data_IF_210538331693
#
_entry.id   IF_210538331693
#
_cell.length_a   1.000
_cell.length_b   1.000
_cell.length_c   1.000
_cell.angle_alpha   90.00
_cell.angle_beta   90.00
_cell.angle_gamma   90.00
#
_symmetry.space_group_name_H-M   'P 1'
#
loop_
_entity.id
_entity.type
_entity.pdbx_description
1 polymer ?
#
# COMPACT_ATOMS: atom_id res chain seq x y z
N UNK A 1 14.11 9.16 -6.53
CA UNK A 1 12.92 9.50 -7.28
C UNK A 1 12.49 11.01 -6.84
N UNK A 2 11.40 11.31 -7.37
CA UNK A 2 10.57 12.66 -6.92
C UNK A 2 9.66 12.45 -5.63
N UNK A 3 9.55 11.67 -5.21
CA UNK A 3 9.25 11.00 -3.41
C UNK A 3 10.22 10.96 -2.87
N UNK A 4 11.75 10.58 -3.03
CA UNK A 4 12.84 10.39 -2.52
C UNK A 4 13.49 11.92 -1.89
N UNK A 5 13.04 12.64 -3.39
CA UNK A 5 13.87 14.27 -3.17
C UNK A 5 12.55 14.82 -2.48
N UNK A 6 11.29 14.63 -2.30
CA UNK A 6 10.27 15.21 -0.97
C UNK A 6 9.95 14.85 0.23
N UNK A 7 11.02 13.18 0.04
CA UNK A 7 10.86 13.03 1.45
C UNK A 7 12.44 11.94 1.52
N UNK A 8 13.26 12.83 1.99
CA UNK A 8 14.52 12.30 2.32
C UNK A 8 14.75 11.49 3.66
N UNK A 9 15.54 10.38 2.97
CA UNK A 9 15.03 9.75 3.96
C UNK A 9 14.43 8.48 4.11
N UNK A 10 13.46 8.56 3.33
CA UNK A 10 12.15 7.71 3.32
C UNK A 10 12.60 6.31 2.61
N UNK A 11 11.89 5.23 3.16
CA UNK A 11 12.09 3.79 2.76
C UNK A 11 11.74 3.98 1.46
N UNK A 12 11.55 3.73 0.37
CA UNK A 12 11.04 3.73 -0.97
C UNK A 12 11.12 2.19 -1.68
N UNK A 13 10.07 1.31 -1.17
CA UNK A 13 9.53 0.09 -2.07
C UNK A 13 8.44 -0.07 -2.96
N UNK A 14 8.74 0.54 -4.28
CA UNK A 14 7.24 0.37 -5.04
C UNK A 14 8.53 -0.48 -6.41
N UNK A 15 7.39 -1.03 -7.03
CA UNK A 15 7.13 -1.88 -8.34
C UNK A 15 6.45 -1.80 -8.70
N UNK A 16 5.79 -2.35 -10.32
CA UNK A 16 5.06 -2.25 -11.20
C UNK A 16 4.03 -3.27 -10.76
N UNK A 17 4.30 -4.34 -10.46
CA UNK A 17 3.42 -5.26 -9.85
C UNK A 17 2.56 -5.13 -8.78
N UNK A 18 2.54 -4.17 -8.10
CA UNK A 18 2.40 -4.13 -6.87
C UNK A 18 0.91 -3.71 -6.61
N UNK A 19 0.22 -5.07 -5.76
CA UNK A 19 -1.05 -4.88 -5.48
C UNK A 19 -1.52 -4.45 -3.98
N UNK A 20 -2.73 -4.34 -3.23
CA UNK A 20 -2.58 -4.03 -1.93
C UNK A 20 -2.77 -4.96 -1.28
N UNK A 21 -2.80 -6.53 -2.02
CA UNK A 21 -2.76 -8.06 -1.36
C UNK A 21 -1.12 -8.04 -0.88
N UNK A 22 -0.84 -7.60 -2.07
CA UNK A 22 1.04 -8.34 -1.61
C UNK A 22 1.74 -7.01 -1.19
N UNK A 23 1.08 -5.97 -0.70
CA UNK A 23 1.48 -4.56 -0.06
C UNK A 23 1.43 -5.12 1.10
N UNK A 24 0.12 -5.39 1.71
CA UNK A 24 -0.14 -6.46 2.85
C UNK A 24 0.84 -7.59 3.45
N UNK A 25 1.02 -8.64 2.75
CA UNK A 25 2.14 -9.09 2.67
C UNK A 25 3.68 -8.86 3.14
N UNK A 26 3.75 -7.78 2.51
CA UNK A 26 5.53 -7.11 2.84
C UNK A 26 5.57 -6.12 3.83
N UNK A 27 3.61 -5.44 4.26
CA UNK A 27 4.14 -5.02 5.75
C UNK A 27 4.12 -6.31 6.80
N UNK A 28 3.64 -7.21 6.47
CA UNK A 28 3.66 -8.45 7.54
C UNK A 28 5.23 -8.82 7.57
N UNK A 29 5.84 -9.36 6.62
CA UNK A 29 7.09 -9.33 6.36
C UNK A 29 7.84 -8.36 7.30
N UNK A 30 7.81 -6.99 6.49
CA UNK A 30 9.02 -6.51 7.04
C UNK A 30 8.47 -5.63 8.72
N UNK A 31 7.25 -6.37 9.26
CA UNK A 31 7.03 -6.61 10.79
C UNK A 31 7.61 -7.41 11.56
N UNK A 32 7.49 -8.67 11.35
CA UNK A 32 7.98 -9.80 11.03
C UNK A 32 9.74 -10.03 11.42
N UNK A 33 10.24 -9.24 10.49
CA UNK A 33 11.52 -8.99 10.69
C UNK A 33 12.14 -7.90 11.12
N UNK A 34 11.19 -6.84 11.99
CA UNK A 34 11.57 -5.53 13.03
C UNK A 34 12.48 -4.24 11.65
N UNK A 35 11.95 -4.48 10.57
CA UNK A 35 12.25 -3.34 9.83
C UNK A 35 11.24 -2.22 9.02
N UNK A 36 9.97 -2.43 9.45
CA UNK A 36 8.63 -1.45 9.63
C UNK A 36 8.92 -0.54 10.42
N UNK A 37 9.18 0.45 9.91
CA UNK A 37 8.94 1.91 10.47
C UNK A 37 7.39 2.09 11.18
N UNK A 38 7.56 3.37 12.21
CA UNK A 38 6.34 3.59 12.93
C UNK A 38 5.44 4.57 11.59
N UNK A 39 5.68 4.79 10.25
CA UNK A 39 4.62 5.32 9.37
C UNK A 39 4.77 4.35 8.10
N UNK A 40 3.50 4.24 8.08
CA UNK A 40 3.77 3.21 6.78
C UNK A 40 2.64 3.42 5.75
N UNK A 41 3.25 4.03 4.56
CA UNK A 41 2.45 4.57 3.48
C UNK A 41 1.82 3.34 2.86
N UNK A 42 0.86 3.04 2.40
CA UNK A 42 0.54 1.97 1.40
C UNK A 42 -0.14 2.84 -0.18
N UNK A 43 0.73 2.79 -0.95
CA UNK A 43 0.52 3.41 -2.18
C UNK A 43 -0.28 2.14 -3.13
N UNK A 44 -1.02 1.33 -3.29
CA UNK A 44 -1.06 0.47 -4.32
C UNK A 44 -3.23 0.93 -4.33
N UNK A 45 -3.76 0.54 -5.28
CA UNK A 45 -4.89 0.02 -5.43
C UNK A 45 -5.85 -0.19 -6.71
N UNK A 46 -4.70 0.24 -7.93
CA UNK A 46 -5.20 0.74 -9.38
C UNK A 46 -5.17 -0.79 -9.86
N UNK A 47 -3.79 -1.53 -9.49
CA UNK A 47 -3.67 -2.87 -10.25
C UNK A 47 -4.83 -3.94 -9.06
N UNK A 48 -5.37 -4.86 -9.74
CA UNK A 48 -6.38 -5.57 -9.26
C UNK A 48 -7.50 -5.10 -8.23
N UNK A 49 -8.41 -4.35 -8.72
CA UNK A 49 -8.83 -3.74 -8.16
C UNK A 49 -10.70 -4.32 -7.38
N UNK A 50 -10.36 -5.40 -8.18
CA UNK A 50 -12.08 -6.51 -8.00
C UNK A 50 -12.21 -6.73 -6.50
N UNK A 51 -10.96 -6.97 -5.75
CA UNK A 51 -11.20 -7.72 -4.17
C UNK A 51 -10.97 -6.03 -3.33
N UNK A 52 -10.82 -4.89 -3.70
CA UNK A 52 -10.95 -4.04 -2.42
C UNK A 52 -11.10 -3.54 -1.70
N UNK A 53 -12.45 -4.30 -0.98
CA UNK A 53 -13.12 -3.93 -0.06
C UNK A 53 -12.04 -5.09 1.20
N UNK A 54 -12.77 -6.48 0.38
CA UNK A 54 -11.22 -7.39 1.40
C UNK A 54 -9.96 -7.32 1.23
N UNK A 55 -9.36 -6.62 0.06
CA UNK A 55 -8.14 -6.52 0.48
C UNK A 55 -7.57 -5.12 1.47
N UNK A 56 -8.46 -3.82 1.40
CA UNK A 56 -8.12 -2.74 2.36
C UNK A 56 -8.76 -2.76 4.00
N UNK A 57 -9.51 -3.90 3.77
CA UNK A 57 -10.20 -4.50 5.37
C UNK A 57 -8.54 -5.27 5.65
N UNK A 58 -9.02 -6.07 4.75
CA UNK A 58 -7.15 -6.95 5.73
C UNK A 58 -6.05 -6.31 6.43
N UNK A 59 -6.15 -5.30 5.30
CA UNK A 59 -4.36 -4.30 5.58
C UNK A 59 -4.61 -3.58 6.53
N UNK A 60 -5.34 -3.06 6.75
CA UNK A 60 -5.71 -2.38 8.07
C UNK A 60 -6.18 -3.19 9.10
N UNK A 61 -6.47 -4.04 9.02
CA UNK A 61 -6.80 -4.83 10.37
C UNK A 61 -5.56 -5.73 10.73
N UNK A 62 -4.69 -5.70 9.52
CA UNK A 62 -3.55 -6.30 9.68
C UNK A 62 -2.28 -5.78 10.47
N UNK A 63 -2.33 -4.28 10.14
CA UNK A 63 -1.65 -2.99 11.05
C UNK A 63 -1.26 -3.09 12.23
N UNK A 64 0.23 -3.87 12.70
CA UNK A 64 0.78 -4.11 13.72
C UNK A 64 0.71 -2.86 14.36
N UNK A 65 0.54 -2.78 16.08
CA UNK A 65 0.22 -1.88 16.75
C UNK A 65 1.23 -1.44 16.43
N UNK A 66 1.09 0.18 17.55
CA UNK A 66 2.21 1.43 17.26
C UNK A 66 3.15 1.57 16.03
N UNK A 67 2.14 1.37 14.57
CA UNK A 67 2.47 1.86 13.39
C UNK A 67 0.98 2.92 13.24
N UNK A 68 1.70 3.87 12.26
CA UNK A 68 0.15 4.67 11.79
C UNK A 68 0.37 4.56 10.20
N UNK A 69 -0.80 4.30 9.94
CA UNK A 69 -1.28 3.99 8.23
C UNK A 69 -1.42 5.18 7.30
N UNK A 70 -0.76 5.53 6.26
CA UNK A 70 -1.23 6.57 5.17
C UNK A 70 -1.21 5.83 4.16
N UNK A 71 -3.08 5.81 3.67
CA UNK A 71 -3.54 5.33 2.66
C UNK A 71 -3.46 6.69 1.12
N UNK A 72 -3.25 5.70 0.35
CA UNK A 72 -2.91 7.16 -0.87
C UNK A 72 -3.68 5.89 -1.63
N UNK A 73 -5.36 6.82 -2.10
CA UNK A 73 -6.11 6.63 -2.89
C UNK A 73 -5.52 6.03 -4.70
N UNK A 74 -6.24 5.33 -5.19
CA UNK A 74 -5.78 5.02 -6.73
C UNK A 74 -6.76 6.13 -7.53
N UNK A 75 -6.24 6.11 -8.35
CA UNK A 75 -6.49 6.59 -9.81
C UNK A 75 -6.58 6.18 -11.13
N UNK A 76 -7.94 5.73 -11.33
CA UNK A 76 -8.14 5.24 -13.11
C UNK A 76 -8.91 6.23 -14.03
N UNK A 77 -8.43 6.66 -14.78
CA UNK A 77 -8.61 7.80 -15.73
C UNK A 77 -9.51 7.60 -16.90
N UNK A 78 -9.17 6.43 -17.10
CA UNK A 78 -9.48 5.64 -18.43
C UNK A 78 -11.05 5.26 -17.75
N UNK A 79 -12.53 5.90 -18.19
CA UNK A 79 -14.09 5.78 -17.77
C UNK A 79 -14.40 4.69 -18.38
N UNK A 80 -13.45 3.67 -19.37
CA UNK A 80 -14.36 2.55 -19.44
C UNK A 80 -13.95 1.46 -19.28
N UNK A 81 -12.79 1.17 -18.17
CA UNK A 81 -12.57 0.47 -17.14
C UNK A 81 -13.05 0.87 -15.72
N UNK A 82 -14.23 -0.82 -15.23
CA UNK A 82 -14.66 -0.82 -14.39
C UNK A 82 -13.35 -0.74 -13.19
N UNK A 83 -13.56 0.12 -11.96
CA UNK A 83 -12.75 0.69 -10.93
C UNK A 83 -13.68 0.39 -10.25
N UNK A 84 -13.38 -0.09 -8.88
CA UNK A 84 -14.23 -0.19 -7.81
C UNK A 84 -15.76 -0.52 -7.39
N UNK A 85 -16.21 -1.36 -8.46
CA UNK A 85 -17.40 -0.98 -8.65
C UNK A 85 -18.30 -2.52 -7.17
#
# INVERSE_FOLDING_TARGET
TALQTALPGAQINAQVSRTTKTANEIMLNNSQNKFLPKMVVIATGVNNPENYKEDWDSIVKNLPKGHHMILVTPYEGDKTKETYA
#
